data_IF_061310454789
#
_entry.id   IF_061310454789
#
_cell.length_a   1.000
_cell.length_b   1.000
_cell.length_c   1.000
_cell.angle_alpha   90.00
_cell.angle_beta   90.00
_cell.angle_gamma   90.00
#
_symmetry.space_group_name_H-M   'P 1'
#
loop_
_entity.id
_entity.type
_entity.pdbx_description
1 polymer ?
#
# COMPACT_ATOMS: atom_id res chain seq x y z
N UNK A 1 -17.06 -12.81 -19.11
CA UNK A 1 -17.24 -13.26 -17.96
C UNK A 1 -16.03 -13.59 -17.19
N UNK A 2 -15.81 -12.76 -16.10
CA UNK A 2 -14.86 -12.70 -15.02
C UNK A 2 -15.31 -14.11 -14.38
N UNK A 3 -14.29 -15.30 -14.32
CA UNK A 3 -14.74 -16.50 -13.34
C UNK A 3 -13.54 -16.24 -11.91
N UNK A 4 -14.64 -15.77 -11.19
CA UNK A 4 -13.71 -15.73 -9.87
C UNK A 4 -13.14 -17.05 -9.16
N UNK A 5 -12.41 -16.87 -8.77
CA UNK A 5 -11.84 -17.98 -7.96
C UNK A 5 -12.43 -18.93 -6.98
N UNK A 6 -13.04 -19.86 -7.07
CA UNK A 6 -14.20 -20.42 -6.20
C UNK A 6 -13.68 -21.00 -4.77
N UNK A 7 -12.51 -20.98 -4.82
CA UNK A 7 -11.67 -21.11 -4.15
C UNK A 7 -11.78 -20.17 -2.67
N UNK A 8 -11.62 -18.44 -3.28
CA UNK A 8 -11.53 -17.74 -2.25
C UNK A 8 -13.01 -16.90 -2.31
N UNK A 9 -13.66 -17.17 -3.13
CA UNK A 9 -15.18 -16.18 -3.02
C UNK A 9 -16.27 -17.50 -3.16
N UNK A 10 -17.21 -16.71 -1.80
CA UNK A 10 -18.55 -17.51 -2.05
C UNK A 10 -19.77 -17.02 -3.23
N UNK A 11 -19.51 -15.99 -3.93
CA UNK A 11 -20.49 -15.19 -5.33
C UNK A 11 -19.59 -14.49 -6.23
N UNK A 12 -20.32 -13.85 -7.09
CA UNK A 12 -19.61 -12.82 -7.88
C UNK A 12 -20.17 -11.60 -7.41
N UNK A 13 -20.22 -11.08 -6.16
CA UNK A 13 -20.49 -10.21 -5.42
C UNK A 13 -19.05 -9.63 -4.40
N UNK A 14 -18.73 -10.72 -4.30
CA UNK A 14 -16.80 -10.22 -3.41
C UNK A 14 -17.11 -10.78 -2.52
N UNK A 15 -17.75 -11.77 -1.99
CA UNK A 15 -18.18 -12.13 -0.80
C UNK A 15 -17.20 -13.32 -0.64
N UNK A 16 -16.31 -13.10 0.58
CA UNK A 16 -14.95 -14.00 0.62
C UNK A 16 -15.67 -15.37 1.25
N UNK A 17 -15.37 -16.58 0.85
CA UNK A 17 -15.28 -17.80 1.77
C UNK A 17 -13.80 -17.46 2.87
N UNK A 18 -14.15 -18.43 3.57
CA UNK A 18 -13.29 -18.78 4.97
C UNK A 18 -11.91 -18.96 4.31
N UNK A 19 -11.60 -19.76 3.55
CA UNK A 19 -10.10 -19.68 2.61
C UNK A 19 -9.96 -18.44 1.83
N UNK A 20 -10.74 -17.15 1.88
CA UNK A 20 -10.24 -16.18 1.09
C UNK A 20 -10.18 -15.35 2.29
N UNK A 21 -10.65 -15.55 3.34
CA UNK A 21 -10.55 -14.26 4.37
C UNK A 21 -8.92 -14.64 5.19
N UNK A 22 -9.09 -16.30 5.15
CA UNK A 22 -7.68 -16.89 5.83
C UNK A 22 -6.40 -16.28 4.86
N UNK A 23 -6.96 -16.11 3.37
CA UNK A 23 -5.73 -15.59 2.65
C UNK A 23 -5.32 -13.96 2.81
N UNK A 24 -5.97 -13.91 2.52
CA UNK A 24 -6.50 -11.78 2.97
C UNK A 24 -5.84 -11.37 4.09
N UNK A 25 -6.20 -12.09 5.15
CA UNK A 25 -5.46 -12.08 6.89
C UNK A 25 -3.81 -12.61 6.34
N UNK A 26 -3.43 -13.67 5.93
CA UNK A 26 -2.02 -14.14 5.73
C UNK A 26 -1.39 -13.24 4.95
N UNK A 27 -1.87 -12.51 3.82
CA UNK A 27 -1.02 -11.61 2.95
C UNK A 27 -0.52 -10.58 3.58
N UNK A 28 -1.74 -9.75 4.11
CA UNK A 28 -1.86 -8.64 4.95
C UNK A 28 -0.68 -8.89 6.31
N UNK A 29 -0.92 -9.89 6.94
CA UNK A 29 0.18 -10.55 8.20
C UNK A 29 1.24 -10.11 7.64
N UNK A 30 1.54 -10.81 6.55
CA UNK A 30 3.12 -11.39 6.12
C UNK A 30 3.68 -9.62 5.65
N UNK A 31 2.89 -9.22 4.81
CA UNK A 31 3.27 -7.85 4.59
C UNK A 31 3.49 -6.48 5.64
N UNK A 32 2.73 -6.54 6.58
CA UNK A 32 2.84 -5.71 7.79
C UNK A 32 4.13 -6.13 8.88
N UNK A 33 4.80 -7.57 8.72
CA UNK A 33 6.11 -7.91 9.01
C UNK A 33 7.24 -7.50 8.30
N UNK A 34 7.08 -7.44 6.96
CA UNK A 34 8.38 -7.20 5.77
C UNK A 34 8.27 -5.60 5.95
N UNK A 35 7.28 -5.15 6.08
CA UNK A 35 7.44 -3.81 6.39
C UNK A 35 7.90 -3.32 7.53
N UNK A 36 7.57 -3.53 8.50
CA UNK A 36 7.57 -2.93 9.75
C UNK A 36 9.68 -3.51 9.90
N UNK A 37 10.09 -4.85 9.80
CA UNK A 37 10.97 -4.84 9.42
C UNK A 37 12.22 -4.28 8.88
N UNK A 38 11.48 -3.64 7.49
CA UNK A 38 12.22 -2.45 6.94
C UNK A 38 12.28 -1.23 7.49
N UNK A 39 11.39 -0.50 7.98
CA UNK A 39 11.49 0.44 9.06
C UNK A 39 12.35 0.17 9.82
N UNK A 40 12.27 -0.83 10.95
CA UNK A 40 13.54 -0.92 11.50
C UNK A 40 14.50 -0.52 11.05
N UNK A 41 15.44 -1.81 10.09
CA UNK A 41 16.40 -1.46 9.40
C UNK A 41 17.04 -0.38 8.73
N UNK A 42 16.11 0.32 8.11
CA UNK A 42 16.30 1.87 7.52
C UNK A 42 16.25 3.17 8.72
N UNK A 43 16.31 2.49 9.48
CA UNK A 43 15.72 3.76 11.11
C UNK A 43 14.89 5.23 10.91
N UNK A 44 13.69 4.52 10.04
CA UNK A 44 12.82 5.00 10.33
C UNK A 44 11.38 5.07 11.45
N UNK A 45 11.66 3.54 12.24
CA UNK A 45 11.30 3.64 13.52
C UNK A 45 12.31 2.63 14.42
N UNK A 46 12.34 3.24 15.71
CA UNK A 46 13.40 2.70 16.62
C UNK A 46 12.71 1.45 16.96
N UNK A 47 13.81 0.12 17.13
CA UNK A 47 13.52 -1.22 17.40
C UNK A 47 13.08 -0.91 18.71
N UNK A 48 11.86 -1.94 19.83
CA UNK A 48 11.84 -1.56 21.11
C UNK A 48 13.00 -1.99 21.71
N UNK A 49 13.74 -2.29 21.73
CA UNK A 49 15.16 -2.88 22.33
C UNK A 49 15.90 -1.32 22.42
N UNK A 50 15.65 -0.52 21.14
CA UNK A 50 16.48 0.83 21.14
C UNK A 50 16.04 1.91 21.44
N UNK A 51 14.67 1.84 22.64
CA UNK A 51 13.64 2.85 22.58
C UNK A 51 14.55 2.83 24.11
N UNK A 52 14.42 4.43 24.86
CA UNK A 52 14.69 4.45 26.16
C UNK A 52 13.37 4.05 26.57
N UNK A 53 13.65 4.25 28.29
CA UNK A 53 12.31 3.58 29.36
C UNK A 53 11.23 4.59 29.06
N UNK A 54 10.19 3.96 28.53
CA UNK A 54 8.75 4.80 28.13
C UNK A 54 8.77 4.32 26.71
N UNK A 55 7.66 3.72 26.32
CA UNK A 55 6.56 3.47 24.83
C UNK A 55 6.86 4.92 23.92
N UNK A 56 7.80 4.88 23.59
CA UNK A 56 8.22 6.34 22.42
C UNK A 56 7.78 5.98 21.27
N UNK A 57 6.60 6.07 20.65
CA UNK A 57 6.09 5.63 19.63
C UNK A 57 5.98 7.40 18.71
N UNK A 58 5.98 6.79 17.49
CA UNK A 58 6.33 8.10 16.14
C UNK A 58 4.34 8.92 16.68
N UNK A 59 4.62 10.07 16.22
CA UNK A 59 3.47 11.06 16.11
C UNK A 59 2.68 10.67 15.12
N UNK A 60 1.39 10.54 15.50
CA UNK A 60 0.33 9.77 14.96
C UNK A 60 0.04 10.68 13.88
N UNK A 61 -0.12 12.27 14.19
CA UNK A 61 -0.36 12.99 13.70
C UNK A 61 0.82 13.30 11.74
N UNK A 62 2.32 13.03 12.67
CA UNK A 62 3.21 12.95 10.88
C UNK A 62 3.00 12.24 10.65
N UNK A 63 2.53 10.99 10.89
CA UNK A 63 2.07 9.42 10.09
C UNK A 63 0.86 9.78 9.84
N UNK A 64 0.22 10.42 10.15
CA UNK A 64 -0.97 10.32 9.26
C UNK A 64 -0.40 11.71 8.04
N UNK A 65 0.14 12.73 8.51
CA UNK A 65 0.54 13.77 7.11
C UNK A 65 1.35 13.09 6.40
N UNK A 66 2.40 12.50 6.20
CA UNK A 66 3.02 11.88 5.50
C UNK A 66 1.78 10.72 4.50
N UNK A 67 0.38 10.27 5.56
CA UNK A 67 -0.19 9.38 4.49
C UNK A 67 -0.91 10.43 3.33
N UNK A 68 -1.22 11.66 3.80
CA UNK A 68 -1.79 12.70 3.00
C UNK A 68 -0.85 12.86 1.74
N UNK A 69 0.61 12.90 1.45
CA UNK A 69 1.61 13.54 0.79
C UNK A 69 1.48 12.30 0.12
N UNK A 70 1.58 11.12 0.26
CA UNK A 70 1.09 9.84 -1.05
C UNK A 70 -0.05 10.01 -1.45
N UNK A 71 -0.82 10.13 -0.87
CA UNK A 71 -2.07 10.56 -1.23
C UNK A 71 -2.20 11.70 -2.66
N UNK A 72 -1.57 12.43 -2.05
CA UNK A 72 -1.62 14.36 -3.24
C UNK A 72 -0.25 13.74 -4.10
N UNK A 73 0.77 12.63 -4.06
CA UNK A 73 1.31 12.49 -4.76
C UNK A 73 0.80 11.56 -6.10
N UNK A 74 0.09 10.91 -5.73
CA UNK A 74 -0.73 9.95 -6.79
C UNK A 74 -1.56 10.82 -7.26
N UNK A 75 -2.21 11.74 -6.94
CA UNK A 75 -3.36 12.91 -7.59
C UNK A 75 -2.29 13.72 -8.56
N UNK A 76 -1.08 13.87 -8.40
CA UNK A 76 0.18 14.89 -9.01
C UNK A 76 0.28 14.37 -10.39
N UNK A 77 1.18 12.85 -9.87
CA UNK A 77 0.90 11.82 -11.43
C UNK A 77 0.42 11.99 -12.46
N UNK A 78 -1.32 11.60 -11.88
CA UNK A 78 -2.33 12.00 -12.35
C UNK A 78 -2.34 13.11 -13.32
N UNK A 79 -2.28 14.20 -12.70
CA UNK A 79 -2.50 15.82 -13.02
C UNK A 79 -1.49 15.68 -14.28
N UNK A 80 -0.21 15.09 -14.01
CA UNK A 80 1.01 15.35 -15.08
C UNK A 80 0.68 14.18 -15.93
N UNK A 81 -0.14 13.53 -15.87
CA UNK A 81 -0.55 12.41 -17.28
C UNK A 81 0.37 11.36 -17.71
N UNK A 82 1.23 10.84 -16.07
CA UNK A 82 2.29 10.44 -15.70
C UNK A 82 1.63 9.10 -16.00
N UNK A 83 2.48 7.73 -16.70
CA UNK A 83 2.43 6.59 -16.87
C UNK A 83 1.49 5.62 -15.43
N UNK A 84 0.85 5.51 -15.37
CA UNK A 84 0.52 4.50 -13.80
C UNK A 84 1.46 3.77 -13.12
N UNK A 85 2.31 3.63 -13.67
CA UNK A 85 3.33 2.90 -13.09
C UNK A 85 4.41 2.78 -13.92
N UNK A 86 5.65 4.05 -13.62
CA UNK A 86 6.83 4.23 -13.99
C UNK A 86 7.75 4.15 -13.29
N UNK A 87 9.47 3.55 -13.96
CA UNK A 87 10.62 3.39 -13.07
C UNK A 87 11.77 4.24 -13.32
N UNK A 88 12.10 5.48 -12.31
CA UNK A 88 13.15 6.64 -12.46
C UNK A 88 14.31 5.79 -12.16
N UNK A 89 15.34 6.44 -13.23
CA UNK A 89 16.70 5.62 -12.55
C UNK A 89 17.48 6.96 -12.58
N UNK A 90 18.80 7.05 -11.55
CA UNK A 90 20.09 7.80 -11.83
C UNK A 90 20.61 7.36 -12.79
N UNK A 91 20.74 8.54 -13.67
CA UNK A 91 22.41 8.55 -15.02
C UNK A 91 23.00 9.78 -14.98
N UNK A 92 24.04 9.28 -15.52
CA UNK A 92 24.63 10.36 -15.27
C UNK A 92 24.14 11.60 -16.39
N UNK A 93 23.34 11.39 -16.83
CA UNK A 93 22.79 12.69 -17.85
C UNK A 93 21.46 13.49 -17.16
N UNK A 94 20.79 12.73 -16.18
CA UNK A 94 20.08 12.90 -15.18
C UNK A 94 19.05 12.19 -14.72
N UNK A 95 17.93 12.46 -13.86
CA UNK A 95 17.01 11.03 -13.99
C UNK A 95 16.17 11.20 -15.46
N UNK A 96 15.49 10.04 -15.12
CA UNK A 96 14.91 9.46 -16.90
C UNK A 96 13.65 9.78 -16.37
N UNK A 97 12.88 10.59 -17.62
CA UNK A 97 11.48 11.56 -17.68
C UNK A 97 10.72 9.82 -18.15
N UNK A 98 9.51 9.95 -17.31
CA UNK A 98 8.89 9.15 -17.19
C UNK A 98 8.13 8.58 -18.65
N UNK A 99 8.62 9.22 -20.20
CA UNK A 99 8.47 8.52 -21.04
C UNK A 99 9.26 7.97 -21.69
N UNK A 100 10.82 8.37 -20.91
CA UNK A 100 11.87 7.28 -21.34
C UNK A 100 11.63 5.61 -22.02
N UNK A 101 12.74 5.56 -22.77
CA UNK A 101 12.95 3.94 -23.14
C UNK A 101 12.37 2.99 -22.42
N UNK A 102 13.35 3.25 -21.12
CA UNK A 102 13.27 2.03 -20.12
C UNK A 102 12.29 2.41 -18.99
N UNK A 103 11.74 3.11 -18.86
CA UNK A 103 10.77 3.84 -17.82
C UNK A 103 9.34 2.77 -17.87
N UNK A 104 9.47 2.11 -18.22
CA UNK A 104 8.12 0.66 -18.21
C UNK A 104 9.30 -0.76 -17.96
N UNK A 105 10.16 -0.25 -18.22
CA UNK A 105 11.29 -1.73 -17.21
C UNK A 105 11.42 -1.69 -15.95
N UNK A 106 10.89 -2.94 -15.06
CA UNK A 106 11.60 -2.66 -13.57
C UNK A 106 12.89 -2.69 -13.63
N UNK A 107 13.87 -3.40 -14.24
CA UNK A 107 15.17 -3.47 -14.27
C UNK A 107 15.75 -3.30 -15.25
N UNK A 108 16.64 -2.32 -15.22
CA UNK A 108 17.66 -2.02 -16.29
C UNK A 108 19.21 -3.57 -16.53
N UNK A 109 19.10 -4.13 -17.54
CA UNK A 109 20.40 -5.08 -18.08
C UNK A 109 20.08 -6.28 -16.52
N UNK A 110 19.29 -6.26 -15.82
CA UNK A 110 19.20 -7.24 -14.99
C UNK A 110 20.02 -7.00 -13.65
N UNK A 111 20.18 -5.95 -13.23
CA UNK A 111 21.30 -5.08 -12.18
C UNK A 111 20.48 -4.08 -11.64
N UNK A 112 20.17 -2.97 -12.39
CA UNK A 112 19.57 -1.84 -11.23
C UNK A 112 18.22 -1.73 -11.46
N UNK A 113 17.90 -1.71 -10.63
CA UNK A 113 16.35 -1.39 -10.01
C UNK A 113 16.07 -0.55 -10.29
N UNK A 114 15.03 0.37 -11.24
CA UNK A 114 14.53 1.62 -10.46
C UNK A 114 13.48 1.79 -9.67
N UNK A 115 13.21 3.10 -9.12
CA UNK A 115 12.37 3.83 -8.41
C UNK A 115 10.97 3.54 -9.10
N UNK A 116 10.57 2.92 -8.45
CA UNK A 116 9.04 3.21 -9.02
C UNK A 116 8.30 4.21 -8.54
N UNK A 117 7.65 5.16 -9.66
CA UNK A 117 7.24 6.31 -10.10
C UNK A 117 5.72 5.97 -10.38
N UNK A 118 4.87 7.32 -9.86
CA UNK A 118 3.55 7.44 -10.78
C UNK A 118 2.11 6.78 -9.68
N UNK A 119 1.04 7.57 -10.39
CA UNK A 119 -0.06 6.97 -9.49
C UNK A 119 -0.33 5.83 -8.85
N UNK A 120 0.47 4.40 -9.24
CA UNK A 120 0.04 3.12 -8.60
C UNK A 120 1.21 3.00 -7.58
N UNK A 121 2.22 3.52 -7.66
CA UNK A 121 3.23 3.08 -6.63
C UNK A 121 2.92 4.02 -5.52
N UNK A 122 2.31 5.17 -5.75
CA UNK A 122 1.98 6.28 -4.62
C UNK A 122 0.85 5.80 -3.51
N UNK A 123 0.28 5.03 -4.57
CA UNK A 123 -1.22 4.21 -3.62
C UNK A 123 -0.09 3.31 -2.94
N UNK A 124 0.71 2.42 -3.47
CA UNK A 124 1.33 1.66 -2.86
C UNK A 124 1.67 1.94 -2.00
N UNK A 125 2.86 3.03 -1.43
CA UNK A 125 2.53 3.97 -0.26
C UNK A 125 2.10 4.09 0.41
N UNK A 126 1.05 4.44 0.26
CA UNK A 126 -0.14 4.22 1.11
C UNK A 126 -0.71 3.12 1.82
N UNK A 127 -0.79 1.86 1.42
CA UNK A 127 -0.68 0.83 1.46
C UNK A 127 0.23 0.73 2.72
N UNK A 128 1.47 0.78 2.04
CA UNK A 128 2.71 0.82 3.04
C UNK A 128 2.56 1.49 4.36
N UNK A 129 2.60 2.58 3.98
CA UNK A 129 2.13 3.88 5.94
C UNK A 129 1.23 3.05 6.66
N UNK A 130 -0.25 2.64 5.61
CA UNK A 130 -1.37 2.43 6.87
C UNK A 130 -0.90 0.74 7.43
N UNK A 131 -0.04 0.01 6.86
CA UNK A 131 -0.22 -1.13 7.54
C UNK A 131 1.48 -1.10 8.68
N UNK A 132 2.14 0.19 8.49
CA UNK A 132 3.40 0.18 9.50
C UNK A 132 2.70 1.00 10.53
N UNK A 133 2.30 1.64 10.46
CA UNK A 133 1.03 2.65 11.41
C UNK A 133 0.16 1.59 12.32
N UNK A 134 -0.37 0.54 11.33
CA UNK A 134 -1.09 -0.11 12.36
C UNK A 134 -0.54 -0.89 13.27
N UNK A 135 0.68 -1.59 12.66
CA UNK A 135 1.39 -2.09 13.47
C UNK A 135 2.14 -1.25 14.21
N UNK A 136 2.00 -0.15 14.35
CA UNK A 136 2.92 0.69 15.60
C UNK A 136 1.83 0.48 16.59
N UNK A 137 0.83 0.79 16.21
CA UNK A 137 -0.33 1.38 16.98
C UNK A 137 -1.23 0.36 18.03
N UNK A 138 -0.67 -1.35 17.34
CA UNK A 138 -2.16 -2.46 17.87
C UNK A 138 -3.75 -2.01 17.58
N UNK A 139 -3.34 -1.35 16.08
CA UNK A 139 -4.78 -1.59 15.26
C UNK A 139 -4.87 -2.54 14.77
N UNK A 140 -6.37 -3.06 15.02
CA UNK A 140 -6.75 -4.42 14.40
C UNK A 140 -7.21 -4.28 13.10
N UNK A 141 -6.33 -3.88 12.17
CA UNK A 141 -6.41 -3.33 11.20
C UNK A 141 -6.69 -5.01 10.03
N UNK A 142 -6.42 -6.05 10.10
CA UNK A 142 -6.29 -7.03 9.15
C UNK A 142 -8.09 -7.37 10.16
N UNK A 143 -8.78 -7.21 10.87
CA UNK A 143 -9.91 -7.70 11.14
C UNK A 143 -11.33 -6.91 10.88
N UNK A 144 -10.33 -5.42 11.15
CA UNK A 144 -11.43 -4.32 10.41
C UNK A 144 -11.18 -4.21 8.97
N UNK A 145 -10.78 -4.76 8.04
CA UNK A 145 -10.80 -5.07 6.71
C UNK A 145 -11.68 -5.95 6.23
N UNK A 146 -11.41 -6.97 6.68
CA UNK A 146 -12.38 -8.54 6.42
C UNK A 146 -13.48 -7.90 7.09
N UNK A 147 -14.01 -7.26 8.36
CA UNK A 147 -15.45 -7.12 8.92
C UNK A 147 -16.05 -6.32 8.22
N UNK A 148 -15.02 -5.16 7.35
CA UNK A 148 -15.51 -3.91 6.84
C UNK A 148 -15.98 -4.54 5.41
N UNK A 149 -15.41 -4.76 4.55
CA UNK A 149 -15.41 -5.49 3.51
C UNK A 149 -16.78 -6.19 3.52
N UNK A 150 -16.81 -7.32 4.26
CA UNK A 150 -17.83 -8.09 4.62
C UNK A 150 -19.66 -7.18 4.77
N UNK A 151 -19.63 -6.27 5.66
CA UNK A 151 -20.47 -5.44 6.24
C UNK A 151 -20.67 -4.80 4.76
N UNK A 152 -19.63 -4.33 4.23
CA UNK A 152 -19.95 -3.32 2.79
C UNK A 152 -20.47 -4.57 1.45
N UNK A 153 -20.51 -5.67 1.75
CA UNK A 153 -21.58 -6.18 1.22
C UNK A 153 -22.87 -6.58 1.14
N UNK A 154 -23.65 -6.35 2.58
CA UNK A 154 -24.76 -5.53 2.92
C UNK A 154 -25.46 -4.80 2.51
N UNK A 155 -24.72 -3.63 2.02
CA UNK A 155 -25.24 -2.25 1.77
C UNK A 155 -26.21 -2.49 0.30
N UNK A 156 -27.25 -1.67 0.14
CA UNK A 156 -27.67 -1.40 -0.79
C UNK A 156 -27.15 -0.94 -2.03
N UNK A 157 -27.15 -0.92 -3.16
CA UNK A 157 -26.29 -0.24 -4.37
C UNK A 157 -26.59 1.24 -4.15
N UNK A 158 -25.62 1.68 -4.56
CA UNK A 158 -25.02 3.27 -4.07
C UNK A 158 -25.65 3.77 -2.86
N UNK A 159 -25.55 2.80 -1.33
CA UNK A 159 -26.18 3.63 -0.28
C UNK A 159 -25.40 4.83 0.09
N UNK A 160 -25.90 5.80 0.08
CA UNK A 160 -25.84 7.59 0.40
C UNK A 160 -26.05 8.37 -0.68
N UNK A 161 -25.95 7.79 -2.08
CA UNK A 161 -26.30 9.07 -3.23
C UNK A 161 -24.84 9.53 -3.73
N UNK A 162 -23.82 9.34 -2.86
CA UNK A 162 -22.62 10.12 -3.50
C UNK A 162 -22.10 9.81 -4.42
N UNK A 163 -22.33 10.15 -5.77
CA UNK A 163 -21.71 10.47 -6.79
C UNK A 163 -20.20 10.84 -6.38
N UNK A 164 -18.76 9.92 -6.65
CA UNK A 164 -17.43 10.68 -6.37
C UNK A 164 -17.28 11.19 -7.64
#
# INVERSE_FOLDING_TARGET
MTTYNKMYFDDNKGTLTAAGENAVATGLAVLIDAVTANNYEKGWRPRPEDMPMGNVTRNVGELIALLHSEVTEAFEAHRNNEPALWYEYDSPLGKTDPTGEFAQQPMIAGEILGKPQGMASELADVIIRVLDMAQEFDIPLIDAVITKHSYNQTRPYRHGNKAC
#
